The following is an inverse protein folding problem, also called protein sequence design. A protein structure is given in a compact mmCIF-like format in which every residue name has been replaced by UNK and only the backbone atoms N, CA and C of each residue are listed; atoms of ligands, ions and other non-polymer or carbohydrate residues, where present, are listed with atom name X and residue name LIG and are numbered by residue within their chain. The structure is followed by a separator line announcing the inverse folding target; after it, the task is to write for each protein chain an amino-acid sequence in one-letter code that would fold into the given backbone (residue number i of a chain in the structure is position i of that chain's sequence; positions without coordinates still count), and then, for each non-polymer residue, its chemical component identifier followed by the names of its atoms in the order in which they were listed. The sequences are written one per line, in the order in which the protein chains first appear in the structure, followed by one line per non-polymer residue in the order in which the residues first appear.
data_IF_342072706405
#
_entry.id   IF_342072706405
#
_cell.length_a   1.000
_cell.length_b   1.000
_cell.length_c   1.000
_cell.angle_alpha   90.00
_cell.angle_beta   90.00
_cell.angle_gamma   90.00
#
_symmetry.space_group_name_H-M   'P 1'
#
loop_
_entity.id
_entity.type
_entity.pdbx_description
1 polymer ?
#
# COMPACT_ATOMS: atom_id res chain seq x y z
N UNK A 1 -18.49 29.94 33.61
CA UNK A 1 -19.34 29.75 33.28
C UNK A 1 -20.05 28.31 33.36
N UNK A 2 -20.88 28.23 34.85
CA UNK A 2 -21.51 26.67 34.40
C UNK A 2 -22.39 26.47 33.58
N UNK A 3 -22.00 25.27 33.08
CA UNK A 3 -23.14 24.65 32.45
C UNK A 3 -24.18 23.80 32.83
N UNK A 4 -25.69 24.13 33.23
CA UNK A 4 -26.67 23.84 33.57
C UNK A 4 -26.76 22.06 33.38
N UNK A 5 -26.42 21.89 34.99
CA UNK A 5 -26.89 19.65 34.54
C UNK A 5 -28.47 19.41 34.00
N UNK A 6 -28.41 19.49 32.96
CA UNK A 6 -29.32 18.80 32.21
C UNK A 6 -29.40 17.50 31.92
N UNK A 7 -30.32 16.70 32.63
CA UNK A 7 -30.28 15.23 32.57
C UNK A 7 -31.22 15.32 30.70
N UNK A 8 -30.22 14.30 29.89
CA UNK A 8 -30.30 13.89 28.96
C UNK A 8 -31.61 12.43 28.91
N UNK A 9 -32.31 12.07 28.00
CA UNK A 9 -33.20 11.25 27.68
C UNK A 9 -32.21 9.73 27.26
N UNK A 10 -31.86 8.69 27.54
CA UNK A 10 -30.79 7.25 27.51
C UNK A 10 -32.05 6.22 27.68
N UNK A 11 -32.49 5.32 26.91
CA UNK A 11 -33.03 4.41 26.40
C UNK A 11 -32.46 3.49 27.40
N UNK A 12 -31.03 3.69 27.83
CA UNK A 12 -30.82 1.89 28.46
C UNK A 12 -29.69 2.86 29.25
N UNK A 13 -28.86 2.13 30.44
CA UNK A 13 -27.62 2.05 30.84
C UNK A 13 -26.65 2.66 30.43
N UNK A 14 -26.27 1.47 29.48
CA UNK A 14 -25.19 1.54 28.46
C UNK A 14 -25.79 2.87 26.64
N UNK A 15 -26.39 3.30 27.05
CA UNK A 15 -26.30 4.46 26.32
C UNK A 15 -26.26 5.78 26.93
N UNK A 16 -26.12 5.96 28.09
CA UNK A 16 -25.99 6.86 29.13
C UNK A 16 -24.74 6.97 29.31
N UNK A 17 -24.01 5.73 29.53
CA UNK A 17 -22.45 5.68 29.15
C UNK A 17 -21.86 6.20 28.25
N UNK A 18 -22.41 5.80 26.76
CA UNK A 18 -22.19 6.52 25.66
C UNK A 18 -22.35 8.19 25.55
N UNK A 19 -23.24 8.64 25.98
CA UNK A 19 -23.79 9.85 26.60
C UNK A 19 -22.53 10.82 26.86
N UNK A 20 -22.16 9.72 28.26
CA UNK A 20 -21.02 10.53 28.93
C UNK A 20 -19.56 10.98 27.94
N UNK A 21 -19.24 9.44 27.19
CA UNK A 21 -18.23 9.51 26.77
C UNK A 21 -18.03 10.37 25.86
N UNK A 22 -19.60 10.36 24.94
CA UNK A 22 -19.26 11.14 23.59
C UNK A 22 -19.33 12.99 23.25
N UNK A 23 -19.90 13.25 24.61
CA UNK A 23 -20.53 14.59 24.81
C UNK A 23 -19.57 15.37 25.59
N UNK A 24 -18.62 14.60 26.44
CA UNK A 24 -18.10 16.01 27.48
C UNK A 24 -16.40 14.88 27.82
N UNK A 25 -15.65 15.29 27.50
CA UNK A 25 -14.24 15.16 27.71
C UNK A 25 -13.61 14.99 29.14
N UNK A 26 -14.66 15.58 30.52
CA UNK A 26 -14.57 15.72 31.33
C UNK A 26 -15.16 15.05 32.51
N UNK A 27 -16.53 14.14 31.51
CA UNK A 27 -17.32 13.87 32.56
C UNK A 27 -16.81 12.09 32.87
N UNK A 28 -17.25 12.08 34.39
CA UNK A 28 -16.34 11.19 35.13
C UNK A 28 -17.30 10.19 35.89
N UNK A 29 -18.17 10.65 35.99
CA UNK A 29 -19.61 9.78 36.58
C UNK A 29 -20.76 10.31 35.58
N UNK A 30 -22.11 9.33 36.32
CA UNK A 30 -23.55 9.43 35.78
C UNK A 30 -24.35 8.86 36.95
N UNK A 31 -25.93 9.36 36.87
CA UNK A 31 -26.44 8.75 37.18
C UNK A 31 -27.51 8.39 36.20
N UNK A 32 -27.95 7.35 36.32
CA UNK A 32 -28.96 6.53 35.53
C UNK A 32 -30.28 5.88 36.11
N UNK A 33 -31.76 6.34 35.54
CA UNK A 33 -32.82 6.14 36.31
C UNK A 33 -33.65 6.48 35.71
N UNK A 34 -34.99 5.77 36.56
CA UNK A 34 -36.14 5.92 35.71
C UNK A 34 -37.36 7.38 36.62
N UNK A 35 -37.37 8.23 36.25
CA UNK A 35 -38.60 9.56 36.79
C UNK A 35 -39.77 9.43 35.56
N UNK A 36 -40.88 9.63 36.62
CA UNK A 36 -42.16 9.57 35.59
C UNK A 36 -42.85 8.41 34.61
N UNK A 37 -41.47 7.64 34.53
CA UNK A 37 -42.16 6.45 33.26
C UNK A 37 -40.73 7.07 32.32
N UNK A 38 -39.94 8.16 32.28
CA UNK A 38 -39.15 8.15 31.37
C UNK A 38 -37.64 7.81 31.67
N UNK A 39 -36.96 6.88 30.96
CA UNK A 39 -35.10 6.81 31.34
C UNK A 39 -34.51 7.60 31.35
N UNK A 40 -33.75 8.52 32.41
CA UNK A 40 -33.52 10.19 32.51
C UNK A 40 -31.59 9.60 32.47
N UNK A 41 -30.72 10.18 31.96
CA UNK A 41 -29.07 9.81 32.34
C UNK A 41 -28.69 11.63 32.49
N UNK A 42 -28.19 11.54 33.99
CA UNK A 42 -27.69 12.94 34.26
C UNK A 42 -25.96 12.66 34.19
N UNK A 43 -25.32 13.47 33.25
CA UNK A 43 -23.89 14.11 33.62
C UNK A 43 -23.49 14.58 34.93
N UNK A 44 -21.94 13.28 35.60
CA UNK A 44 -21.47 14.59 36.52
C UNK A 44 -20.06 15.16 36.61
N UNK A 45 -19.89 16.20 35.27
CA UNK A 45 -18.85 16.74 35.10
C UNK A 45 -18.16 17.20 36.14
N UNK A 46 -18.35 18.00 37.65
CA UNK A 46 -17.85 18.52 38.84
C UNK A 46 -17.82 17.68 39.69
N UNK A 47 -16.38 17.58 40.03
CA UNK A 47 -16.22 16.91 41.25
C UNK A 47 -16.45 18.42 42.19
N UNK A 48 -17.26 17.86 43.74
CA UNK A 48 -17.14 18.93 44.79
C UNK A 48 -15.89 18.49 45.58
N UNK A 49 -14.95 19.57 45.62
CA UNK A 49 -13.70 19.81 46.77
C UNK A 49 -14.87 19.86 47.90
N UNK A 50 -14.39 18.53 48.86
CA UNK A 50 -14.36 19.09 50.32
C UNK A 50 -13.29 19.79 51.07
N UNK A 51 -13.24 20.71 51.22
CA UNK A 51 -12.73 21.62 52.06
C UNK A 51 -11.94 21.40 53.46
N UNK A 52 -12.41 20.06 53.65
CA UNK A 52 -11.51 19.12 54.94
C UNK A 52 -10.67 18.23 54.76
N UNK A 53 -10.77 17.32 53.61
CA UNK A 53 -9.92 16.38 53.46
C UNK A 53 -9.46 15.89 52.15
N UNK A 54 -9.91 17.31 51.02
CA UNK A 54 -9.10 16.78 49.52
C UNK A 54 -9.54 15.99 48.83
N UNK A 55 -10.23 15.02 49.72
CA UNK A 55 -11.14 13.90 48.57
C UNK A 55 -12.29 14.60 47.69
N UNK A 56 -12.18 14.53 46.24
CA UNK A 56 -13.72 14.69 45.66
C UNK A 56 -14.63 14.02 45.81
N UNK A 57 -15.86 14.02 46.20
CA UNK A 57 -17.34 13.10 46.61
C UNK A 57 -17.87 13.58 45.16
N UNK A 58 -18.04 12.43 44.43
CA UNK A 58 -18.72 12.44 43.38
C UNK A 58 -20.44 12.20 43.97
N UNK A 59 -21.45 12.85 43.70
CA UNK A 59 -22.52 12.84 43.72
C UNK A 59 -23.58 11.95 43.42
N UNK A 60 -24.10 11.12 43.51
CA UNK A 60 -25.01 9.55 43.87
C UNK A 60 -26.58 10.44 43.99
N UNK A 61 -27.54 10.28 43.21
CA UNK A 61 -28.52 10.26 43.93
C UNK A 61 -29.68 9.28 44.19
N UNK A 62 -29.86 9.38 45.43
CA UNK A 62 -31.06 8.31 45.83
C UNK A 62 -32.12 7.64 44.85
N UNK A 63 -32.01 6.47 44.56
CA UNK A 63 -33.32 5.83 43.87
C UNK A 63 -32.40 5.76 42.08
N UNK A 64 -31.25 5.88 41.90
CA UNK A 64 -30.62 5.69 40.73
C UNK A 64 -29.52 5.09 40.62
N UNK A 65 -29.18 4.20 39.37
CA UNK A 65 -27.82 3.62 39.36
C UNK A 65 -27.35 4.33 39.23
N UNK A 66 -26.36 5.25 40.27
CA UNK A 66 -24.93 5.68 39.85
C UNK A 66 -23.74 4.62 39.38
N UNK A 67 -23.20 5.13 38.72
CA UNK A 67 -21.65 4.39 38.03
C UNK A 67 -20.97 5.76 37.94
N UNK A 68 -19.90 5.48 38.67
CA UNK A 68 -18.36 6.09 38.31
C UNK A 68 -17.48 5.39 36.78
N UNK A 69 -16.81 6.31 36.05
CA UNK A 69 -16.22 5.71 34.75
C UNK A 69 -15.03 5.53 35.80
N UNK A 70 -14.25 4.62 36.44
CA UNK A 70 -13.00 4.48 36.82
C UNK A 70 -12.22 3.76 35.50
N UNK A 71 -11.21 4.46 34.86
CA UNK A 71 -10.64 4.06 34.30
C UNK A 71 -11.42 3.45 32.93
N UNK A 72 -12.44 3.47 32.39
CA UNK A 72 -12.54 3.45 30.92
C UNK A 72 -11.79 4.46 29.76
N UNK A 73 -10.98 4.38 29.75
CA UNK A 73 -10.08 4.88 28.54
C UNK A 73 -10.70 3.87 27.42
N UNK A 74 -10.81 4.27 26.20
CA UNK A 74 -11.48 2.92 25.47
C UNK A 74 -9.62 2.79 24.78
N UNK A 75 -9.50 1.64 25.36
CA UNK A 75 -7.87 1.55 24.48
C UNK A 75 -8.16 0.97 23.11
N UNK A 76 -7.31 0.99 22.30
CA UNK A 76 -7.17 0.91 20.61
C UNK A 76 -5.84 -0.19 20.87
N UNK A 77 -6.02 -1.54 20.71
CA UNK A 77 -4.64 -2.14 21.05
C UNK A 77 -3.91 -2.17 19.49
N UNK A 78 -4.69 -1.88 18.26
CA UNK A 78 -4.33 -2.04 16.91
C UNK A 78 -5.25 -1.15 15.95
N UNK A 79 -4.64 -1.00 14.85
CA UNK A 79 -4.84 -0.04 13.93
C UNK A 79 -6.01 -0.54 13.17
N UNK A 80 -6.57 -2.03 13.48
CA UNK A 80 -8.46 -2.58 12.96
C UNK A 80 -8.76 -2.13 14.00
N UNK A 81 -8.63 -1.80 15.53
CA UNK A 81 -9.42 -1.09 16.47
C UNK A 81 -9.62 0.32 16.39
N UNK A 82 -8.68 0.90 15.94
CA UNK A 82 -8.90 2.66 15.64
C UNK A 82 -10.06 2.75 14.73
N UNK A 83 -10.24 1.70 13.46
CA UNK A 83 -10.45 1.99 12.26
C UNK A 83 -11.71 0.99 12.34
N UNK A 84 -12.42 0.16 13.82
CA UNK A 84 -13.21 -0.08 13.76
C UNK A 84 -14.18 1.22 14.50
N UNK A 85 -13.64 1.81 15.09
CA UNK A 85 -13.91 2.78 16.07
C UNK A 85 -14.16 4.17 15.94
N UNK A 86 -12.98 4.41 14.29
CA UNK A 86 -13.55 5.77 13.98
C UNK A 86 -12.95 5.42 12.07
N UNK A 87 -14.41 5.07 11.65
CA UNK A 87 -14.39 5.04 9.89
C UNK A 87 -14.03 6.39 9.12
N UNK A 88 -13.29 7.17 10.08
CA UNK A 88 -13.22 8.54 9.48
C UNK A 88 -11.63 8.91 9.42
N UNK A 89 -10.81 8.41 10.16
CA UNK A 89 -9.29 7.96 10.79
C UNK A 89 -8.35 8.18 9.30
N UNK A 90 -7.97 9.43 9.57
CA UNK A 90 -6.79 9.75 8.25
C UNK A 90 -5.30 8.79 8.14
N UNK A 91 -4.52 9.04 7.39
CA UNK A 91 -3.03 8.18 7.53
C UNK A 91 -2.63 9.50 8.82
N UNK A 92 -1.62 8.91 9.77
CA UNK A 92 -1.09 9.41 10.72
C UNK A 92 -0.89 8.69 11.64
N UNK A 93 0.07 9.65 12.90
CA UNK A 93 0.57 8.91 14.10
C UNK A 93 -0.38 9.15 15.01
N UNK A 94 -1.14 7.91 15.59
CA UNK A 94 -2.00 7.68 16.46
C UNK A 94 -1.49 7.49 18.20
N UNK A 95 -2.13 8.10 19.09
CA UNK A 95 -1.36 7.75 20.41
C UNK A 95 -2.34 7.08 21.05
N UNK A 96 -1.93 5.83 20.95
CA UNK A 96 -2.17 4.70 22.24
C UNK A 96 -1.48 4.94 23.22
N UNK A 97 -2.22 5.03 24.46
CA UNK A 97 -1.60 5.02 25.76
C UNK A 97 -2.30 3.98 26.37
N UNK A 98 -1.46 3.20 27.66
CA UNK A 98 -0.67 2.28 26.92
C UNK A 98 -1.36 1.36 28.27
N UNK A 99 -0.86 -0.11 27.89
CA UNK A 99 -0.01 -1.03 28.31
C UNK A 99 1.26 -0.40 28.56
N UNK A 100 1.62 -0.24 30.07
CA UNK A 100 2.42 0.11 30.09
C UNK A 100 4.21 0.16 29.22
N UNK A 101 4.97 0.52 28.21
CA UNK A 101 5.69 0.44 27.18
C UNK A 101 5.47 -0.16 25.99
N UNK A 102 3.88 -0.26 25.74
CA UNK A 102 3.39 -0.37 23.95
C UNK A 102 4.03 1.16 23.66
N UNK A 103 4.78 0.85 22.45
CA UNK A 103 4.83 2.06 21.47
C UNK A 103 3.50 2.50 20.66
N UNK A 104 3.29 3.65 20.14
CA UNK A 104 2.14 4.14 19.36
C UNK A 104 2.66 3.43 17.62
N UNK A 105 1.40 2.78 17.80
CA UNK A 105 0.92 2.06 16.52
C UNK A 105 0.53 3.22 15.42
N UNK A 106 1.82 3.64 14.87
CA UNK A 106 1.82 4.21 13.13
C UNK A 106 1.11 3.06 12.08
N UNK A 107 -0.11 4.09 11.60
CA UNK A 107 -0.79 3.41 10.54
C UNK A 107 -0.56 4.18 9.43
N UNK A 108 0.65 4.02 8.37
CA UNK A 108 1.27 4.31 6.97
C UNK A 108 0.03 3.61 5.86
N UNK A 109 -0.27 4.79 5.05
CA UNK A 109 -0.98 3.96 4.16
C UNK A 109 -0.37 3.27 2.72
N UNK A 110 1.06 4.21 3.08
CA UNK A 110 2.36 3.54 1.50
C UNK A 110 3.34 4.42 2.15
N UNK A 111 4.78 3.81 1.27
CA UNK A 111 5.88 4.34 2.06
C UNK A 111 6.27 5.73 1.40
N UNK A 112 5.45 6.44 0.90
CA UNK A 112 5.75 7.58 0.82
C UNK A 112 5.50 8.14 1.92
N UNK A 113 4.35 7.68 2.94
CA UNK A 113 3.97 8.66 3.71
C UNK A 113 4.98 8.37 5.04
N UNK A 114 5.66 6.71 5.49
CA UNK A 114 6.73 6.47 5.93
C UNK A 114 8.07 7.46 5.95
N UNK A 115 8.07 7.49 4.53
CA UNK A 115 9.34 8.44 4.46
C UNK A 115 9.17 10.06 4.98
N UNK A 116 7.65 10.85 4.74
CA UNK A 116 7.94 11.51 5.35
C UNK A 116 8.11 12.11 6.73
N UNK A 117 7.17 11.04 7.47
CA UNK A 117 6.70 11.28 8.74
C UNK A 117 7.92 11.07 9.46
N UNK A 118 8.30 9.77 9.06
CA UNK A 118 9.68 9.25 9.97
C UNK A 118 11.03 9.54 8.98
N UNK A 119 11.36 11.16 9.18
CA UNK A 119 12.82 10.98 8.68
C UNK A 119 14.04 10.33 9.18
N UNK A 120 14.57 10.33 8.03
CA UNK A 120 15.78 9.24 8.24
C UNK A 120 15.34 7.41 8.65
N UNK A 121 14.37 7.50 7.94
CA UNK A 121 14.16 5.86 7.73
C UNK A 121 14.50 5.09 6.53
N UNK A 122 14.88 4.41 6.51
CA UNK A 122 15.71 3.41 5.55
C UNK A 122 14.96 2.16 4.90
N UNK A 123 15.33 2.24 3.42
CA UNK A 123 14.60 1.41 2.52
C UNK A 123 14.45 -0.28 3.22
N UNK A 124 13.32 -1.09 2.88
CA UNK A 124 13.43 -1.85 4.08
C UNK A 124 11.93 -3.05 3.70
N UNK A 125 11.09 -3.66 4.63
CA UNK A 125 9.90 -4.27 4.75
C UNK A 125 9.93 -3.68 5.67
N UNK A 126 8.13 -3.38 5.33
CA UNK A 126 7.23 -2.66 6.34
C UNK A 126 5.83 -3.02 6.20
N UNK A 127 4.81 -3.03 7.00
CA UNK A 127 3.79 -2.92 7.02
C UNK A 127 2.85 -1.65 6.65
N UNK A 128 1.89 -1.98 5.63
CA UNK A 128 1.25 -0.52 5.05
C UNK A 128 -0.46 -1.12 4.93
N UNK A 129 -1.06 -0.02 5.29
CA UNK A 129 -2.49 0.32 5.16
C UNK A 129 -3.05 0.65 4.34
N UNK A 130 -3.33 0.48 2.90
CA UNK A 130 -3.49 1.01 1.55
C UNK A 130 -4.79 1.74 1.50
N UNK A 131 -5.74 0.96 2.60
CA UNK A 131 -7.54 1.00 2.34
C UNK A 131 -7.43 0.98 4.18
N UNK A 132 -8.93 1.98 3.97
CA UNK A 132 -9.27 1.57 5.22
C UNK A 132 -10.47 0.16 5.91
N UNK A 133 -10.55 -0.29 5.25
CA UNK A 133 -11.32 -1.48 5.53
C UNK A 133 -10.79 -2.96 4.65
N UNK A 134 -9.15 -2.95 4.56
CA UNK A 134 -8.43 -3.35 3.98
C UNK A 134 -7.33 -4.38 4.81
N UNK A 135 -6.96 -5.63 5.06
CA UNK A 135 -5.94 -6.46 5.92
C UNK A 135 -4.66 -5.62 5.37
N UNK A 136 -4.02 -5.14 6.27
CA UNK A 136 -2.46 -4.47 6.02
C UNK A 136 -1.87 -5.92 4.98
N UNK A 137 -0.69 -4.86 4.44
CA UNK A 137 -0.24 -5.33 3.21
C UNK A 137 1.45 -5.31 3.65
N UNK A 138 2.32 -6.43 3.91
CA UNK A 138 4.03 -5.78 4.05
C UNK A 138 4.17 -5.50 2.70
N UNK A 139 4.79 -4.41 2.64
CA UNK A 139 5.44 -4.10 1.15
C UNK A 139 7.09 -3.94 1.70
N UNK A 140 7.78 -3.85 0.21
CA UNK A 140 9.21 -3.49 0.64
C UNK A 140 9.35 -1.59 0.43
N UNK A 141 9.34 -0.95 1.06
CA UNK A 141 9.73 0.43 1.05
C UNK A 141 11.43 0.79 0.45
N UNK A 142 11.22 1.10 -0.84
CA UNK A 142 12.42 1.86 -1.56
C UNK A 142 12.16 3.57 -0.96
N UNK A 143 13.08 4.37 -0.14
CA UNK A 143 13.25 5.63 0.26
C UNK A 143 14.74 5.93 -0.38
N UNK A 144 15.31 5.80 -1.50
CA UNK A 144 16.32 6.16 -1.31
C UNK A 144 16.83 6.36 -3.11
N UNK A 145 16.00 5.55 -3.63
CA UNK A 145 16.35 5.89 -5.03
C UNK A 145 15.20 6.71 -5.79
N UNK A 146 15.77 7.75 -6.80
CA UNK A 146 14.76 8.41 -7.87
C UNK A 146 13.74 9.23 -6.46
N UNK A 147 14.12 10.02 -5.86
CA UNK A 147 13.21 10.54 -4.18
C UNK A 147 12.69 9.46 -3.65
N UNK A 148 12.52 8.26 -3.71
CA UNK A 148 12.04 7.31 -2.53
C UNK A 148 10.37 7.05 -2.64
N UNK A 149 9.93 6.79 -1.67
CA UNK A 149 8.74 6.51 -1.34
C UNK A 149 7.96 5.43 -2.30
N UNK A 150 8.63 4.94 -2.92
CA UNK A 150 8.36 3.15 -3.73
C UNK A 150 7.76 1.89 -3.15
N UNK A 151 6.87 1.70 -3.28
CA UNK A 151 6.32 0.24 -2.90
C UNK A 151 6.38 -1.02 -3.42
N UNK A 152 7.19 -1.60 -3.13
CA UNK A 152 7.27 -3.05 -3.91
C UNK A 152 6.17 -3.90 -3.39
N UNK A 153 5.56 -4.49 -4.28
CA UNK A 153 4.67 -5.36 -4.29
C UNK A 153 5.31 -6.69 -3.91
N UNK A 154 4.61 -7.28 -3.26
CA UNK A 154 4.99 -9.17 -2.60
C UNK A 154 3.95 -9.86 -3.64
N UNK A 155 4.66 -10.59 -3.70
CA UNK A 155 4.19 -12.66 -4.38
C UNK A 155 2.65 -12.40 -3.83
N UNK A 156 2.27 -12.30 -3.02
CA UNK A 156 1.45 -12.41 -1.52
C UNK A 156 -0.26 -11.43 -2.36
N UNK A 157 0.32 -10.68 -2.70
CA UNK A 157 -0.58 -9.95 -3.11
C UNK A 157 -1.47 -10.09 -4.41
N UNK A 158 -1.29 -11.01 -5.38
CA UNK A 158 -2.33 -11.35 -6.24
C UNK A 158 -2.79 -12.54 -6.32
N UNK A 159 -2.80 -13.46 -4.38
CA UNK A 159 -4.14 -13.93 -4.02
C UNK A 159 -5.18 -13.32 -3.40
N UNK A 160 -4.84 -12.40 -3.49
CA UNK A 160 -5.46 -11.09 -2.57
C UNK A 160 -6.96 -10.70 -3.24
N UNK A 161 -8.14 -10.90 -3.03
CA UNK A 161 -9.56 -10.55 -3.63
C UNK A 161 -9.75 -8.87 -3.50
N UNK A 162 -9.18 -8.36 -3.27
CA UNK A 162 -8.24 -7.12 -3.19
C UNK A 162 -7.38 -6.56 -3.68
N UNK A 163 -6.75 -7.22 -4.43
CA UNK A 163 -5.17 -6.67 -5.10
C UNK A 163 -5.91 -5.75 -5.74
N UNK A 164 -6.53 -5.65 -6.46
CA UNK A 164 -6.86 -4.15 -7.87
C UNK A 164 -6.68 -2.99 -7.22
N UNK A 165 -7.58 -2.67 -6.21
CA UNK A 165 -7.81 -1.97 -5.21
C UNK A 165 -6.38 -1.59 -4.15
N UNK A 166 -6.20 -2.11 -4.13
CA UNK A 166 -4.48 -2.37 -3.30
C UNK A 166 -3.53 -1.37 -4.27
N UNK A 167 -3.68 -1.91 -5.09
CA UNK A 167 -2.45 -1.43 -6.64
C UNK A 167 -3.46 0.00 -7.14
N UNK A 168 -4.58 0.19 -7.06
CA UNK A 168 -4.94 1.52 -7.29
C UNK A 168 -4.69 2.59 -6.11
N UNK A 169 -4.65 2.06 -4.82
CA UNK A 169 -4.55 3.57 -3.88
C UNK A 169 -3.11 3.53 -3.45
N UNK A 170 -2.01 2.84 -4.05
CA UNK A 170 -0.88 2.96 -4.38
C UNK A 170 0.22 3.27 -5.10
N UNK A 171 -0.52 3.55 -6.31
CA UNK A 171 -0.03 4.00 -7.75
C UNK A 171 -0.52 5.15 -7.99
N UNK A 172 -0.14 6.66 -7.56
CA UNK A 172 -0.55 7.79 -7.83
C UNK A 172 0.14 8.33 -8.53
N UNK A 173 1.79 8.12 -8.89
CA UNK A 173 2.46 8.65 -9.77
C UNK A 173 2.60 7.48 -10.94
N UNK A 174 1.36 7.58 -11.88
CA UNK A 174 1.32 6.77 -13.11
C UNK A 174 2.14 6.74 -14.25
N UNK A 175 3.33 7.78 -13.67
CA UNK A 175 4.50 7.73 -15.12
C UNK A 175 5.96 7.23 -13.97
N UNK A 176 5.45 6.73 -13.26
CA UNK A 176 7.54 6.37 -12.51
C UNK A 176 6.99 4.68 -12.03
N UNK A 177 7.48 3.43 -12.17
CA UNK A 177 7.29 2.62 -12.27
C UNK A 177 9.20 2.34 -11.78
N UNK A 178 9.32 1.69 -10.51
CA UNK A 178 10.70 1.40 -10.56
C UNK A 178 10.65 -0.21 -10.38
N UNK A 179 11.58 -0.75 -11.21
CA UNK A 179 11.99 -2.01 -11.44
C UNK A 179 13.49 -2.52 -11.23
N UNK A 180 13.12 -3.41 -9.89
CA UNK A 180 14.69 -4.08 -9.30
C UNK A 180 15.00 -5.22 -10.12
N UNK A 181 15.90 -5.36 -10.72
CA UNK A 181 16.48 -6.65 -11.27
C UNK A 181 17.86 -7.26 -10.55
N UNK A 182 17.13 -8.47 -10.00
CA UNK A 182 18.08 -8.88 -9.17
C UNK A 182 19.69 -9.77 -10.07
N UNK A 183 20.46 -9.59 -9.40
CA UNK A 183 21.81 -10.22 -10.01
C UNK A 183 21.95 -11.69 -9.49
N UNK A 184 22.61 -12.80 -10.07
CA UNK A 184 22.75 -14.26 -9.39
C UNK A 184 23.90 -14.59 -8.98
N UNK A 185 24.97 -13.15 -9.07
CA UNK A 185 26.63 -13.62 -8.91
C UNK A 185 26.64 -13.14 -7.25
N UNK A 186 26.12 -12.19 -7.04
CA UNK A 186 26.61 -11.39 -5.85
C UNK A 186 24.95 -10.97 -4.92
N UNK A 187 23.88 -11.33 -5.59
CA UNK A 187 23.07 -10.82 -5.40
C UNK A 187 22.63 -9.48 -4.90
N UNK A 188 23.78 -8.20 -5.70
CA UNK A 188 22.98 -7.26 -5.91
C UNK A 188 22.05 -7.43 -6.43
N UNK A 189 21.30 -6.36 -6.24
CA UNK A 189 20.09 -5.50 -7.65
C UNK A 189 20.63 -4.40 -8.34
N UNK A 190 20.22 -4.27 -9.44
CA UNK A 190 20.12 -2.90 -10.57
C UNK A 190 18.85 -2.54 -10.38
N UNK A 191 18.90 -1.36 -10.62
CA UNK A 191 17.66 -1.17 -11.11
C UNK A 191 17.44 0.17 -12.59
N UNK A 192 16.03 0.27 -12.57
CA UNK A 192 15.50 1.00 -13.85
C UNK A 192 14.34 1.45 -13.31
N UNK A 193 14.35 2.83 -13.69
CA UNK A 193 13.12 3.50 -13.68
C UNK A 193 12.53 3.95 -14.77
N UNK A 194 11.34 3.30 -15.21
CA UNK A 194 10.42 3.02 -16.48
C UNK A 194 9.69 4.25 -15.67
N UNK A 195 9.43 5.11 -17.26
CA UNK A 195 8.53 6.09 -17.66
C UNK A 195 8.24 6.49 -19.26
N UNK A 196 7.32 6.93 -18.76
CA UNK A 196 6.72 6.93 -20.70
C UNK A 196 7.68 7.64 -21.86
N UNK A 197 7.25 7.31 -23.02
CA UNK A 197 8.22 7.52 -24.08
C UNK A 197 7.79 8.84 -24.66
N UNK A 198 8.59 9.33 -24.82
CA UNK A 198 8.43 11.38 -25.02
C UNK A 198 6.87 11.49 -26.09
N UNK A 199 6.83 10.83 -26.74
CA UNK A 199 5.03 10.75 -27.72
C UNK A 199 3.99 10.43 -26.85
N UNK A 200 4.37 10.25 -25.91
CA UNK A 200 2.98 9.36 -25.55
C UNK A 200 3.41 9.93 -23.50
N UNK A 201 3.52 10.90 -23.49
CA UNK A 201 3.88 11.56 -22.33
C UNK A 201 2.32 12.13 -21.57
N UNK A 202 1.17 11.68 -22.54
CA UNK A 202 0.11 12.06 -21.51
C UNK A 202 -1.06 10.61 -21.67
N UNK A 203 -0.31 9.65 -21.35
CA UNK A 203 -0.40 8.18 -21.20
C UNK A 203 0.07 7.76 -20.27
N UNK A 204 -1.54 7.68 -19.10
CA UNK A 204 -0.74 7.06 -17.42
C UNK A 204 -0.46 5.40 -18.21
N UNK A 205 0.46 4.76 -17.09
CA UNK A 205 0.66 3.30 -17.19
C UNK A 205 -0.39 2.67 -16.74
N UNK A 206 -0.75 1.71 -17.12
CA UNK A 206 -1.79 0.65 -16.37
C UNK A 206 -0.97 -0.45 -15.52
N UNK A 207 -1.42 -0.71 -14.19
CA UNK A 207 -1.16 -1.43 -13.35
C UNK A 207 -2.36 -2.40 -13.22
N UNK A 208 -2.47 -3.67 -13.43
CA UNK A 208 -3.40 -4.63 -12.76
C UNK A 208 -2.86 -5.75 -12.26
N UNK A 209 -4.04 -6.30 -11.38
CA UNK A 209 -3.71 -7.39 -11.01
C UNK A 209 -4.33 -8.72 -11.64
N UNK A 210 -3.73 -9.99 -12.17
CA UNK A 210 -4.43 -11.35 -12.44
C UNK A 210 -5.52 -10.50 -13.70
N UNK A 211 -5.18 -9.34 -13.99
CA UNK A 211 -5.94 -9.13 -15.49
C UNK A 211 -5.01 -8.29 -16.61
N UNK A 212 -5.50 -8.57 -17.41
CA UNK A 212 -5.29 -7.21 -18.93
C UNK A 212 -6.11 -6.71 -19.54
N UNK A 213 -6.98 -6.01 -18.76
CA UNK A 213 -7.98 -5.45 -19.43
C UNK A 213 -7.68 -4.35 -20.50
N UNK A 214 -7.86 -4.14 -21.47
CA UNK A 214 -7.38 -3.34 -22.36
C UNK A 214 -6.11 -2.73 -23.21
N UNK A 215 -4.90 -4.71 -22.47
CA UNK A 215 -3.93 -5.05 -22.91
C UNK A 215 -3.60 -5.98 -24.02
N UNK A 216 -2.87 -6.34 -24.18
CA UNK A 216 -2.45 -7.71 -24.80
C UNK A 216 -2.46 -9.07 -23.62
N UNK A 217 -2.84 -9.89 -23.51
CA UNK A 217 -2.22 -11.17 -22.94
C UNK A 217 -1.23 -11.62 -22.69
N UNK A 218 -0.33 -12.18 -21.59
CA UNK A 218 0.78 -12.30 -21.07
C UNK A 218 1.02 -13.78 -21.98
N UNK A 219 2.11 -13.67 -22.69
CA UNK A 219 2.50 -15.54 -23.34
C UNK A 219 2.90 -15.85 -22.64
N UNK A 220 2.97 -16.32 -20.89
CA UNK A 220 2.98 -16.59 -19.56
C UNK A 220 1.75 -16.57 -18.84
N UNK A 221 0.67 -16.76 -18.87
CA UNK A 221 -0.89 -16.76 -18.38
C UNK A 221 -1.17 -17.90 -17.75
N UNK A 222 -0.41 -18.89 -18.53
CA UNK A 222 -0.96 -20.23 -17.67
C UNK A 222 0.05 -20.04 -16.68
N UNK A 223 0.92 -19.45 -15.99
CA UNK A 223 1.28 -19.21 -15.01
C UNK A 223 0.11 -18.92 -13.37
N UNK A 224 -0.92 -18.22 -14.23
CA UNK A 224 -2.42 -18.37 -13.27
C UNK A 224 -1.81 -16.47 -13.00
N UNK A 225 -1.60 -16.38 -11.78
CA UNK A 225 -1.32 -15.34 -10.89
C UNK A 225 -0.25 -14.19 -11.37
N UNK A 226 -0.83 -13.08 -11.80
CA UNK A 226 0.61 -11.87 -12.08
C UNK A 226 0.44 -10.55 -12.01
N UNK A 227 1.28 -10.21 -11.93
CA UNK A 227 0.83 -7.88 -11.99
C UNK A 227 1.32 -7.66 -13.34
N UNK A 228 0.76 -6.63 -13.67
CA UNK A 228 0.61 -6.67 -15.29
C UNK A 228 0.74 -5.15 -15.05
N UNK A 229 1.62 -4.49 -15.74
CA UNK A 229 2.31 -3.47 -16.22
C UNK A 229 2.23 -3.12 -17.74
N UNK A 230 0.73 -2.02 -18.30
CA UNK A 230 1.08 -1.71 -19.16
C UNK A 230 1.35 -0.70 -19.88
N UNK A 231 2.22 -0.36 -20.56
CA UNK A 231 2.95 0.95 -20.99
C UNK A 231 1.78 1.70 -22.18
N UNK A 232 1.52 1.21 -23.14
CA UNK A 232 0.44 1.73 -24.07
C UNK A 232 -0.73 0.61 -24.43
N UNK A 233 -1.85 1.24 -24.07
CA UNK A 233 -3.13 0.47 -24.45
C UNK A 233 -3.36 -0.38 -25.88
N UNK A 234 -4.03 -1.31 -26.09
CA UNK A 234 -4.16 -2.30 -27.08
C UNK A 234 -4.59 -0.74 -27.95
N UNK A 235 -5.35 0.71 -28.18
CA UNK A 235 -5.86 1.37 -28.98
C UNK A 235 -4.98 1.94 -29.22
N UNK A 236 -3.65 2.26 -28.49
CA UNK A 236 -2.10 3.09 -28.96
C UNK A 236 -1.36 2.36 -29.48
N UNK A 237 -1.44 0.87 -28.96
CA UNK A 237 -0.39 0.18 -29.52
C UNK A 237 -0.25 -0.64 -30.75
N UNK A 238 -1.46 -0.54 -31.03
CA UNK A 238 -1.89 -0.87 -32.62
C UNK A 238 -1.23 -0.27 -33.49
N UNK A 239 -0.58 0.83 -33.58
CA UNK A 239 -0.49 1.55 -34.81
C UNK A 239 0.82 1.13 -34.72
N UNK A 240 1.28 1.35 -36.17
CA UNK A 240 2.32 1.25 -36.91
C UNK A 240 3.61 2.74 -36.70
N UNK A 241 3.84 2.89 -35.14
CA UNK A 241 4.61 3.89 -34.94
C UNK A 241 5.90 3.38 -34.50
N UNK A 242 6.91 4.87 -33.80
CA UNK A 242 7.88 4.59 -32.78
C UNK A 242 7.08 4.69 -31.57
N UNK A 243 7.43 3.44 -30.82
CA UNK A 243 6.79 3.46 -29.77
C UNK A 243 8.01 2.85 -28.35
N UNK A 244 7.57 2.70 -27.02
CA UNK A 244 8.54 2.04 -26.44
C UNK A 244 8.31 2.88 -24.91
N UNK A 245 9.61 3.27 -24.12
CA UNK A 245 9.55 3.65 -23.19
C UNK A 245 10.86 4.73 -22.46
N UNK A 246 11.10 5.47 -21.51
CA UNK A 246 12.41 5.96 -21.29
C UNK A 246 12.70 4.70 -20.05
N UNK A 247 14.04 4.51 -19.72
CA UNK A 247 14.67 3.90 -18.71
C UNK A 247 15.63 4.73 -18.34
N UNK A 248 15.83 4.93 -16.99
CA UNK A 248 16.45 5.96 -16.48
C UNK A 248 16.83 7.18 -16.88
N UNK A 249 15.56 7.90 -17.73
CA UNK A 249 16.03 8.94 -18.62
C UNK A 249 16.68 8.61 -19.89
N UNK A 250 17.38 7.95 -20.43
CA UNK A 250 17.09 7.25 -21.84
C UNK A 250 16.38 6.64 -21.98
N UNK A 251 15.59 7.50 -23.61
CA UNK A 251 14.83 6.88 -24.47
C UNK A 251 15.21 5.30 -25.09
N UNK A 252 14.07 4.94 -24.71
CA UNK A 252 14.29 3.33 -25.78
C UNK A 252 13.04 3.09 -27.00
N UNK A 253 13.27 2.69 -27.80
CA UNK A 253 12.29 3.27 -29.09
C UNK A 253 12.52 2.19 -29.67
N UNK A 254 11.22 1.65 -30.41
CA UNK A 254 11.18 0.60 -31.36
C UNK A 254 9.96 1.11 -32.80
N UNK A 255 10.17 0.27 -33.82
CA UNK A 255 9.33 0.12 -34.59
C UNK A 255 8.06 -0.29 -34.38
N UNK A 256 7.03 -0.32 -34.35
CA UNK A 256 5.95 -1.69 -34.36
C UNK A 256 5.51 -1.44 -35.79
N UNK A 257 6.16 -2.36 -36.61
CA UNK A 257 6.03 -2.91 -38.09
C UNK A 257 5.13 -3.36 -38.51
N UNK A 258 4.41 -3.87 -37.71
CA UNK A 258 2.99 -4.95 -38.15
C UNK A 258 1.89 -4.29 -37.34
N UNK A 259 1.45 -3.76 -36.57
CA UNK A 259 1.19 -3.24 -35.46
C UNK A 259 0.35 -3.83 -34.24
N UNK A 260 1.13 -4.87 -34.10
CA UNK A 260 0.67 -5.90 -32.80
C UNK A 260 0.93 -4.88 -31.79
N UNK A 261 -0.13 -5.10 -31.06
CA UNK A 261 -1.04 -3.99 -30.01
C UNK A 261 0.48 -4.56 -28.91
N UNK A 262 1.30 -5.86 -28.40
CA UNK A 262 2.15 -5.81 -27.27
C UNK A 262 2.76 -4.55 -26.98
N UNK A 263 2.99 -4.30 -25.71
CA UNK A 263 3.09 -3.14 -24.93
C UNK A 263 3.09 -3.28 -23.40
N UNK A 264 3.79 -4.27 -22.99
CA UNK A 264 4.08 -4.25 -21.48
C UNK A 264 5.10 -4.91 -20.94
N UNK A 265 4.78 -4.78 -19.64
CA UNK A 265 5.56 -6.22 -19.13
C UNK A 265 4.75 -6.61 -18.21
N UNK A 266 5.20 -8.52 -17.85
CA UNK A 266 4.10 -9.08 -16.79
C UNK A 266 5.08 -9.84 -15.72
N UNK A 267 4.63 -9.79 -14.55
CA UNK A 267 5.56 -10.25 -13.54
C UNK A 267 4.64 -11.14 -12.36
N UNK A 268 4.93 -12.33 -13.04
CA UNK A 268 4.48 -13.90 -12.16
C UNK A 268 5.65 -14.11 -10.74
N UNK A 269 4.60 -14.27 -9.80
CA UNK A 269 5.34 -15.37 -8.83
C UNK A 269 5.56 -16.61 -9.09
N UNK A 270 4.75 -17.26 -10.19
CA UNK A 270 5.67 -18.31 -10.94
C UNK A 270 5.48 -19.47 -9.54
N UNK A 271 4.17 -19.63 -8.91
CA UNK A 271 4.47 -20.82 -7.56
C UNK A 271 4.35 -21.86 -7.75
N UNK A 272 3.89 -22.21 -9.45
CA UNK A 272 4.57 -24.12 -9.74
C UNK A 272 5.97 -24.70 -10.44
N UNK A 273 6.45 -23.14 -10.41
CA UNK A 273 7.94 -23.30 -10.91
C UNK A 273 7.91 -23.67 -12.43
N UNK A 274 6.92 -23.39 -12.97
CA UNK A 274 6.37 -23.77 -14.39
C UNK A 274 7.56 -23.06 -15.04
N UNK A 275 7.91 -23.14 -16.66
CA UNK A 275 9.07 -22.96 -17.72
C UNK A 275 8.74 -21.91 -18.41
N UNK A 276 8.86 -20.92 -18.96
CA UNK A 276 8.65 -19.71 -19.54
C UNK A 276 8.34 -20.73 -20.98
N UNK A 277 7.38 -19.54 -21.39
CA UNK A 277 6.73 -20.20 -23.00
C UNK A 277 7.75 -20.23 -23.90
N UNK A 278 8.15 -21.18 -24.27
CA UNK A 278 8.94 -21.61 -25.54
C UNK A 278 9.06 -19.79 -26.88
N UNK A 279 8.51 -19.06 -26.91
CA UNK A 279 7.99 -18.14 -27.64
C UNK A 279 9.58 -17.68 -28.05
N UNK A 280 9.73 -17.54 -29.61
CA UNK A 280 11.32 -17.01 -30.15
C UNK A 280 12.44 -17.82 -28.65
N UNK A 281 12.02 -18.91 -29.13
CA UNK A 281 13.53 -19.92 -27.98
C UNK A 281 14.30 -19.84 -28.62
N UNK A 282 14.32 -20.50 -30.25
CA UNK A 282 15.58 -20.18 -30.98
C UNK A 282 16.64 -19.22 -30.89
N UNK A 283 15.57 -17.64 -30.96
CA UNK A 283 16.23 -16.61 -31.36
C UNK A 283 17.21 -16.36 -29.80
N UNK A 284 18.30 -15.62 -29.94
CA UNK A 284 18.96 -14.45 -28.76
C UNK A 284 19.16 -13.34 -29.14
N UNK A 285 18.58 -12.90 -30.60
CA UNK A 285 18.54 -11.53 -30.99
C UNK A 285 18.50 -10.37 -29.85
N UNK A 286 17.16 -10.60 -29.67
CA UNK A 286 16.21 -9.22 -28.16
C UNK A 286 17.78 -9.51 -27.06
N UNK A 287 17.92 -10.37 -26.73
CA UNK A 287 19.00 -10.58 -25.53
C UNK A 287 20.02 -10.12 -25.81
N UNK A 288 21.09 -10.02 -26.61
CA UNK A 288 22.29 -9.42 -27.45
C UNK A 288 22.16 -8.25 -28.17
N UNK A 289 20.93 -7.55 -28.46
CA UNK A 289 20.43 -6.30 -29.26
C UNK A 289 19.28 -6.01 -28.89
N UNK A 290 19.08 -4.79 -29.37
CA UNK A 290 17.89 -3.88 -29.47
C UNK A 290 17.14 -3.34 -28.43
N UNK A 291 16.05 -3.08 -28.10
CA UNK A 291 15.54 -2.70 -27.19
C UNK A 291 15.30 -3.25 -25.85
N UNK A 292 15.63 -4.95 -25.73
CA UNK A 292 15.66 -5.21 -24.00
C UNK A 292 16.95 -4.97 -24.03
N UNK A 293 17.78 -5.76 -24.89
CA UNK A 293 19.50 -5.62 -24.20
C UNK A 293 19.55 -4.13 -23.75
N UNK A 294 19.09 -3.14 -24.72
CA UNK A 294 19.69 -1.75 -24.54
C UNK A 294 18.83 -1.09 -22.70
N UNK A 295 17.83 -1.68 -22.76
CA UNK A 295 17.11 -1.35 -21.42
C UNK A 295 17.98 -2.20 -20.06
N UNK A 296 18.70 -3.70 -20.46
CA UNK A 296 19.40 -3.79 -18.91
C UNK A 296 20.65 -3.55 -19.14
N UNK A 297 21.35 -2.83 -20.32
CA UNK A 297 22.99 -2.03 -20.27
C UNK A 297 22.82 -0.81 -19.33
N UNK A 298 21.36 -0.20 -19.24
CA UNK A 298 21.23 1.59 -18.90
C UNK A 298 20.69 1.29 -16.97
N UNK A 299 20.93 -0.30 -16.81
CA UNK A 299 20.37 -0.56 -15.35
C UNK A 299 21.47 0.16 -14.78
N UNK A 300 21.16 0.81 -13.61
CA UNK A 300 22.17 1.41 -12.31
C UNK A 300 22.46 0.56 -11.11
N UNK A 301 23.36 0.27 -10.54
CA UNK A 301 23.63 -0.42 -9.31
C UNK A 301 22.98 0.03 -8.10
N UNK A 302 22.24 -0.85 -7.28
CA UNK A 302 21.61 -0.19 -6.26
C UNK A 302 22.72 0.13 -5.26
N UNK A 303 22.88 1.22 -4.51
CA UNK A 303 24.09 1.25 -3.96
C UNK A 303 23.67 1.66 -2.49
N UNK A 304 22.30 1.68 -2.29
CA UNK A 304 21.69 1.83 -0.85
C UNK A 304 22.02 1.00 -0.08
N UNK A 305 22.79 1.41 1.32
CA UNK A 305 22.94 0.21 2.33
C UNK A 305 22.09 -0.08 3.25
N UNK A 306 20.78 -0.45 2.54
CA UNK A 306 19.46 -0.97 3.03
C UNK A 306 19.31 -2.71 3.02
N UNK A 307 18.85 -3.33 3.67
CA UNK A 307 18.92 -4.74 3.96
C UNK A 307 18.61 -5.23 2.31
N UNK A 308 19.34 -6.20 1.30
CA UNK A 308 19.02 -7.01 0.68
C UNK A 308 17.32 -7.37 0.55
N UNK A 309 16.58 -7.20 -0.18
CA UNK A 309 15.35 -7.24 -0.60
C UNK A 309 14.94 -8.59 -0.46
N UNK A 310 13.79 -9.25 -0.10
CA UNK A 310 13.82 -10.55 -0.13
C UNK A 310 13.05 -10.75 -1.58
N UNK A 311 13.42 -12.22 -1.60
CA UNK A 311 13.15 -13.30 -2.50
C UNK A 311 11.19 -13.22 -2.81
N UNK A 312 10.84 -12.94 -2.26
CA UNK A 312 9.01 -12.78 -2.28
C UNK A 312 8.79 -11.42 -2.93
N UNK A 313 9.53 -10.60 -3.01
CA UNK A 313 9.20 -9.33 -3.79
C UNK A 313 9.74 -9.62 -5.39
N UNK A 314 10.74 -10.41 -5.75
CA UNK A 314 11.16 -10.86 -7.00
C UNK A 314 10.27 -11.88 -8.45
N UNK A 315 9.69 -11.33 -9.22
CA UNK A 315 8.96 -12.16 -9.95
C UNK A 315 9.72 -12.58 -11.23
N UNK A 316 9.25 -13.40 -11.62
CA UNK A 316 9.55 -13.94 -13.58
C UNK A 316 8.96 -13.07 -14.50
N UNK A 317 9.64 -12.39 -15.00
CA UNK A 317 9.51 -11.26 -15.43
C UNK A 317 9.14 -11.76 -17.58
N UNK A 318 8.06 -10.33 -17.91
CA UNK A 318 7.87 -11.63 -19.26
C UNK A 318 7.67 -9.70 -19.92
N UNK A 319 8.36 -8.98 -21.19
CA UNK A 319 8.44 -8.04 -21.50
C UNK A 319 8.04 -8.23 -22.89
N UNK A 320 6.99 -7.82 -23.52
CA UNK A 320 6.12 -7.95 -24.85
C UNK A 320 6.35 -6.25 -25.05
N UNK A 321 6.77 -6.17 -26.44
CA UNK A 321 6.67 -4.88 -27.29
C UNK A 321 6.33 -5.95 -28.91
N UNK A 322 5.73 -5.43 -29.43
CA UNK A 322 4.87 -5.69 -30.78
C UNK A 322 5.85 -5.69 -32.13
N UNK A 323 5.52 -5.96 -33.06
CA UNK A 323 6.53 -5.41 -34.27
C UNK A 323 7.58 -5.86 -33.81
N UNK A 324 8.42 -5.10 -34.33
CA UNK A 324 9.81 -5.13 -34.25
C UNK A 324 10.51 -4.92 -32.74
N UNK A 325 9.70 -4.56 -31.96
CA UNK A 325 10.47 -4.82 -30.49
C UNK A 325 11.11 -5.74 -30.06
N UNK A 326 10.29 -6.51 -29.19
CA UNK A 326 11.06 -7.66 -28.50
C UNK A 326 10.20 -8.55 -27.72
N UNK A 327 10.32 -10.00 -27.85
CA UNK A 327 10.17 -10.82 -26.36
C UNK A 327 11.03 -11.11 -25.90
N UNK A 328 11.44 -10.69 -24.46
CA UNK A 328 12.28 -11.29 -23.53
C UNK A 328 11.65 -11.79 -22.18
N UNK A 329 12.15 -13.01 -21.46
CA UNK A 329 11.33 -13.43 -19.80
C UNK A 329 13.22 -13.46 -19.16
N UNK A 330 12.85 -13.55 -18.45
CA UNK A 330 13.41 -13.79 -16.80
C UNK A 330 14.59 -14.50 -17.04
N UNK A 331 13.88 -15.60 -17.46
CA UNK A 331 14.91 -16.90 -17.48
C UNK A 331 15.98 -16.42 -18.66
N UNK A 332 15.44 -15.92 -19.77
CA UNK A 332 16.68 -15.69 -20.76
C UNK A 332 17.53 -14.48 -20.32
N UNK A 333 17.37 -13.69 -19.33
CA UNK A 333 18.50 -13.30 -18.80
C UNK A 333 19.36 -13.49 -18.19
N UNK A 334 19.39 -14.81 -17.52
CA UNK A 334 20.09 -15.50 -16.95
C UNK A 334 21.49 -15.74 -17.38
N UNK A 335 21.70 -15.56 -18.69
CA UNK A 335 23.16 -15.58 -19.05
C UNK A 335 23.90 -13.79 -19.04
N UNK A 336 23.26 -12.85 -18.75
CA UNK A 336 23.88 -11.74 -18.31
C UNK A 336 23.41 -11.06 -17.02
N UNK A 337 23.26 -12.44 -16.05
CA UNK A 337 23.68 -12.32 -14.42
C UNK A 337 22.66 -11.94 -13.93
N UNK A 338 21.18 -11.76 -14.97
CA UNK A 338 19.78 -11.30 -14.23
C UNK A 338 18.29 -12.64 -14.47
N UNK A 339 18.34 -13.04 -13.15
CA UNK A 339 17.36 -13.82 -13.11
C UNK A 339 15.56 -13.76 -12.65
N UNK A 340 15.09 -12.84 -11.91
CA UNK A 340 14.34 -12.31 -11.49
C UNK A 340 14.02 -10.39 -11.23
N UNK A 341 12.81 -10.16 -11.77
CA UNK A 341 12.75 -8.97 -11.41
C UNK A 341 11.92 -8.25 -10.48
N UNK A 342 11.86 -7.44 -9.53
CA UNK A 342 10.73 -7.06 -8.41
C UNK A 342 10.27 -5.43 -8.86
N UNK A 343 8.95 -5.62 -8.46
CA UNK A 343 7.80 -4.26 -9.26
C UNK A 343 7.62 -3.37 -8.21
N UNK A 344 7.75 -2.00 -8.55
CA UNK A 344 7.31 -1.03 -7.48
C UNK A 344 6.80 0.54 -7.62
N UNK A 345 5.74 0.36 -7.13
CA UNK A 345 4.94 1.51 -7.66
C UNK A 345 4.71 3.11 -6.66
N UNK A 346 4.49 4.03 -6.43
CA UNK A 346 4.49 5.29 -5.79
C UNK A 346 2.62 5.87 -5.74
#
# INVERSE_FOLDING_TARGET
MSFPKECQAASSFVSCVQLCLRNCPLCRSFNYGEEEGKKLCELNDEAVQDGETGFTTLTSKPEFSFAQLLHLETYSESCEEIKLTDPVAKSGVYQIYPVPNADPVECYKRCHEIQHYIPGTVSGPYRIYPMSNAEPIEVYCELDIEGGGFSFLPHNLTLRSDAQQIGDALFQDKRNVLLKLKKMIDSSDSYTLIQPHPHYTDIDFGVLANSCSGYTQPKNEFMKEYIFLGILPNLVANKKTYQGFRSNGIKLQFKNCDGNPNSYFAFFPNRYNQPPHGHHSGTSVYENSGLAANWRSHAKPVTSGGLKMPNKFFFMTELHLGGCGCYTSSDRLKQFGYNATAFGIR
#
